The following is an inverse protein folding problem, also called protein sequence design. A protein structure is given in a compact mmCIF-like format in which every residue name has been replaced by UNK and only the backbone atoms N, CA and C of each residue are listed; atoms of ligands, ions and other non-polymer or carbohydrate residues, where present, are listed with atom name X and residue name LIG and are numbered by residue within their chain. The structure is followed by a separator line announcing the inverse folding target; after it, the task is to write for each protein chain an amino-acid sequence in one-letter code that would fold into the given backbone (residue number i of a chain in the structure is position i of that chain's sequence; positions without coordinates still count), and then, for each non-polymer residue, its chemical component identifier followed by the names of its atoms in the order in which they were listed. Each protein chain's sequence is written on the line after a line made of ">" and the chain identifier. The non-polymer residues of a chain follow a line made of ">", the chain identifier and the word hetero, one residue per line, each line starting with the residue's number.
data_IF_341366427635
#
_entry.id   IF_341366427635
#
_cell.length_a   1.000
_cell.length_b   1.000
_cell.length_c   1.000
_cell.angle_alpha   90.00
_cell.angle_beta   90.00
_cell.angle_gamma   90.00
#
_symmetry.space_group_name_H-M   'P 1'
#
loop_
_entity.id
_entity.type
_entity.pdbx_description
1 polymer ?
#
# COMPACT_ATOMS: atom_id res chain seq x y z
N UNK A 1 0.59 -13.09 24.10
CA UNK A 1 1.45 -12.42 23.22
C UNK A 1 0.76 -11.48 22.64
N UNK A 2 1.05 -10.05 22.78
CA UNK A 2 0.56 -8.64 22.62
C UNK A 2 0.72 -8.25 20.82
N UNK A 3 -0.61 -7.68 20.66
CA UNK A 3 -0.24 -7.79 19.37
C UNK A 3 -1.20 -6.12 19.19
N UNK A 4 -0.17 -5.42 18.81
CA UNK A 4 -0.56 -3.59 18.03
C UNK A 4 -1.34 -3.66 17.07
N UNK A 5 -2.07 -2.84 16.72
CA UNK A 5 -3.19 -2.86 15.94
C UNK A 5 -2.33 -1.26 15.27
N UNK A 6 -2.58 -1.36 13.75
CA UNK A 6 -2.16 -0.23 13.38
C UNK A 6 -2.80 0.55 12.22
N UNK A 7 -2.93 1.71 11.66
CA UNK A 7 -3.45 2.55 10.49
C UNK A 7 -2.84 3.09 9.89
N UNK A 8 -3.18 3.22 8.68
CA UNK A 8 -2.13 4.30 7.92
C UNK A 8 -3.55 4.57 6.65
N UNK A 9 -4.08 5.99 6.94
CA UNK A 9 -5.10 6.92 6.34
C UNK A 9 -4.28 7.78 4.94
N UNK A 10 -4.64 7.30 3.48
CA UNK A 10 -3.84 8.34 2.79
C UNK A 10 -5.18 8.50 2.12
N UNK A 11 -5.29 10.04 2.16
CA UNK A 11 -6.31 11.04 1.35
C UNK A 11 -5.86 12.02 0.63
N UNK A 12 -5.19 12.02 -0.70
CA UNK A 12 -5.01 13.32 -0.68
C UNK A 12 -3.46 13.49 -0.70
N UNK A 13 -2.71 14.30 -0.18
CA UNK A 13 -1.64 14.74 0.70
C UNK A 13 -1.98 14.50 2.03
N UNK A 14 -2.54 13.89 2.92
CA UNK A 14 -2.80 13.48 4.16
C UNK A 14 -2.55 12.99 4.06
N UNK A 15 -1.18 12.02 4.87
CA UNK A 15 -0.84 10.76 5.49
C UNK A 15 -0.90 10.44 6.99
N UNK A 16 -2.13 10.21 7.50
CA UNK A 16 -2.23 9.48 8.75
C UNK A 16 -1.93 8.27 9.32
N UNK A 17 -0.58 7.95 10.24
CA UNK A 17 -0.68 6.91 10.90
C UNK A 17 -1.14 6.96 11.91
N UNK A 18 -1.76 6.43 13.12
CA UNK A 18 -2.73 5.74 14.02
C UNK A 18 -2.19 4.60 14.42
N UNK A 19 -2.62 4.65 15.69
CA UNK A 19 -2.41 3.34 16.69
C UNK A 19 -3.76 3.29 17.26
N UNK A 20 -4.78 1.84 16.66
CA UNK A 20 -5.82 1.96 16.71
C UNK A 20 -5.81 1.46 18.16
N UNK A 21 -5.27 0.27 18.72
CA UNK A 21 -5.09 -0.58 19.78
C UNK A 21 -3.95 -1.96 19.67
N UNK A 22 -4.25 -2.81 20.84
CA UNK A 22 -3.41 -3.59 21.43
C UNK A 22 -4.62 -4.90 21.89
N UNK A 23 -4.34 -5.63 21.77
CA UNK A 23 -5.16 -7.49 21.94
C UNK A 23 -4.04 -8.40 22.33
N UNK A 24 -4.35 -9.30 22.97
CA UNK A 24 -3.43 -10.41 23.18
C UNK A 24 -4.12 -11.43 22.44
N UNK A 25 -5.27 -11.62 22.02
CA UNK A 25 -5.67 -12.70 21.22
C UNK A 25 -6.12 -11.93 19.76
N UNK A 26 -5.38 -12.57 18.77
CA UNK A 26 -4.72 -12.23 17.41
C UNK A 26 -6.21 -12.11 16.33
N UNK A 27 -7.37 -12.76 16.77
CA UNK A 27 -8.37 -13.27 16.48
C UNK A 27 -9.46 -11.59 16.14
N UNK A 28 -8.94 -11.41 17.86
CA UNK A 28 -9.68 -10.07 18.52
C UNK A 28 -9.12 -8.98 17.63
N UNK A 29 -7.97 -9.25 17.55
CA UNK A 29 -7.17 -7.92 16.74
C UNK A 29 -7.12 -7.88 15.39
N UNK A 30 -7.73 -9.21 14.77
CA UNK A 30 -7.89 -8.65 13.70
C UNK A 30 -9.59 -8.37 13.15
N UNK A 31 -10.70 -8.69 14.16
CA UNK A 31 -12.11 -7.89 14.05
C UNK A 31 -11.86 -6.48 14.73
N UNK A 32 -11.05 -6.15 15.31
CA UNK A 32 -10.39 -4.63 15.78
C UNK A 32 -9.87 -3.93 14.17
N UNK A 33 -8.82 -4.47 13.61
CA UNK A 33 -9.10 -3.84 12.53
C UNK A 33 -9.81 -3.72 11.57
N UNK A 34 -10.72 -4.96 11.39
CA UNK A 34 -11.64 -4.90 10.36
C UNK A 34 -12.93 -3.97 10.62
N UNK A 35 -13.28 -3.43 11.75
CA UNK A 35 -14.08 -2.41 11.99
C UNK A 35 -13.30 -1.46 11.91
N UNK A 36 -12.31 -0.90 11.60
CA UNK A 36 -11.48 0.22 11.24
C UNK A 36 -12.01 0.24 9.35
N UNK A 37 -11.60 -1.01 9.02
CA UNK A 37 -12.29 -1.09 7.15
C UNK A 37 -13.88 -0.76 7.52
N UNK A 38 -14.51 -1.34 7.99
CA UNK A 38 -15.47 -1.22 7.74
C UNK A 38 -16.38 0.31 7.92
N UNK A 39 -15.67 1.04 9.01
CA UNK A 39 -15.64 1.82 9.09
C UNK A 39 -15.69 3.13 7.77
N UNK A 40 -14.13 2.81 7.57
CA UNK A 40 -13.74 3.59 6.07
C UNK A 40 -14.60 3.43 5.09
N UNK A 41 -14.79 2.41 4.92
CA UNK A 41 -15.82 1.91 3.62
C UNK A 41 -17.03 1.19 4.16
N UNK A 42 -18.00 2.49 3.89
CA UNK A 42 -19.45 2.17 4.15
C UNK A 42 -20.53 1.53 3.68
N UNK A 43 -19.86 1.44 2.25
CA UNK A 43 -20.74 0.20 1.72
C UNK A 43 -19.98 -1.41 1.34
N UNK A 44 -19.45 -1.87 2.58
CA UNK A 44 -18.17 -3.32 2.21
C UNK A 44 -19.55 -4.08 3.14
N UNK A 45 -19.89 -4.96 1.96
CA UNK A 45 -20.94 -6.33 2.54
C UNK A 45 -20.34 -7.08 3.67
N UNK A 46 -21.26 -7.81 4.22
CA UNK A 46 -20.56 -8.33 5.53
C UNK A 46 -19.87 -9.64 5.15
N UNK A 47 -19.69 -10.46 3.88
CA UNK A 47 -18.78 -10.92 3.58
C UNK A 47 -17.89 -10.48 3.34
N UNK A 48 -17.41 -9.29 2.88
CA UNK A 48 -16.00 -8.87 2.39
C UNK A 48 -15.46 -8.74 3.88
N UNK A 49 -15.90 -8.03 4.80
CA UNK A 49 -15.49 -7.68 6.43
C UNK A 49 -14.91 -9.26 7.18
N UNK A 50 -16.05 -10.33 6.85
CA UNK A 50 -15.57 -11.70 7.26
C UNK A 50 -14.15 -11.74 6.68
N UNK A 51 -14.13 -11.77 5.43
CA UNK A 51 -13.10 -11.93 4.72
C UNK A 51 -11.67 -11.62 4.99
N UNK A 52 -11.82 -10.24 5.10
CA UNK A 52 -10.74 -8.99 5.64
C UNK A 52 -10.13 -9.28 7.08
N UNK A 53 -11.29 -10.20 7.78
CA UNK A 53 -11.26 -10.23 9.42
C UNK A 53 -10.29 -11.52 9.38
N UNK A 54 -10.19 -12.43 8.07
CA UNK A 54 -9.75 -14.17 8.50
C UNK A 54 -8.35 -13.77 7.84
N UNK A 55 -8.62 -12.92 6.62
CA UNK A 55 -7.17 -11.78 5.61
C UNK A 55 -6.15 -11.59 7.23
N UNK A 56 -6.82 -10.68 7.87
CA UNK A 56 -5.91 -10.35 8.69
C UNK A 56 -5.55 -11.00 9.86
N UNK A 57 -6.04 -12.20 10.32
CA UNK A 57 -6.01 -12.77 11.10
C UNK A 57 -4.57 -13.70 10.80
N UNK A 58 -4.91 -14.02 9.24
CA UNK A 58 -3.66 -15.12 8.87
C UNK A 58 -2.58 -14.31 8.26
N UNK A 59 -2.73 -12.92 7.54
CA UNK A 59 -1.86 -12.36 6.79
C UNK A 59 -1.53 -10.90 8.15
N UNK A 60 -1.92 -10.60 8.72
CA UNK A 60 -1.75 -9.46 9.51
C UNK A 60 -1.15 -8.33 9.17
N UNK A 61 -1.81 -8.15 7.50
CA UNK A 61 -1.48 -7.11 6.78
C UNK A 61 -2.77 -7.16 5.92
N UNK A 62 -3.43 -5.54 5.59
CA UNK A 62 -4.04 -5.51 4.62
C UNK A 62 -4.38 -4.38 4.22
N UNK A 63 -4.45 -4.17 2.95
CA UNK A 63 -3.88 -2.78 1.87
C UNK A 63 -5.47 -2.86 1.24
N UNK A 64 -6.53 -1.61 1.63
CA UNK A 64 -7.60 -1.16 0.72
C UNK A 64 -7.10 0.30 -0.17
N UNK A 65 -7.75 -0.26 -1.29
CA UNK A 65 -7.48 1.23 -2.57
C UNK A 65 -8.97 1.52 -3.02
N UNK A 66 -9.25 3.14 -2.51
CA UNK A 66 -10.80 2.92 -2.95
C UNK A 66 -10.67 3.75 -4.69
N UNK A 67 -9.28 4.93 -4.75
CA UNK A 67 -9.01 5.10 -5.81
C UNK A 67 -7.36 6.03 -5.40
N UNK A 68 -6.95 6.20 -6.67
CA UNK A 68 -5.80 6.50 -6.45
C UNK A 68 -5.36 7.36 -5.12
N UNK A 69 -5.65 8.21 -4.39
CA UNK A 69 -5.62 8.93 -3.26
C UNK A 69 -5.97 8.83 -2.25
N UNK A 70 -6.99 7.95 -2.69
CA UNK A 70 -7.67 6.91 -1.32
C UNK A 70 -6.92 5.82 -0.45
N UNK A 71 -6.45 5.63 0.22
CA UNK A 71 -5.91 4.09 0.45
C UNK A 71 -5.99 4.08 2.52
N UNK A 72 -6.09 2.45 2.66
CA UNK A 72 -6.06 2.28 3.94
C UNK A 72 -5.52 1.30 3.74
N UNK A 73 -4.24 1.01 4.59
CA UNK A 73 -3.48 -0.14 5.22
C UNK A 73 -3.73 0.09 6.45
N UNK A 74 -4.01 -1.45 6.78
CA UNK A 74 -4.20 -2.25 8.09
C UNK A 74 -3.34 -2.96 8.47
N UNK A 75 -2.59 -3.08 9.99
CA UNK A 75 -1.72 -4.14 10.10
C UNK A 75 -2.16 -4.54 11.77
N UNK A 76 -0.93 -5.35 12.06
CA UNK A 76 -1.01 -5.84 13.18
C UNK A 76 -0.01 -6.81 13.62
N UNK A 77 1.05 -6.19 14.19
CA UNK A 77 2.55 -6.82 14.60
C UNK A 77 2.48 -7.17 16.35
N UNK A 78 2.87 -8.51 16.01
CA UNK A 78 3.08 -9.35 17.09
C UNK A 78 4.47 -8.32 17.60
N UNK A 79 4.02 -8.27 19.23
CA UNK A 79 5.50 -7.90 19.80
C UNK A 79 5.74 -8.92 20.56
N UNK A 80 7.13 -9.46 20.25
CA UNK A 80 7.39 -10.55 20.50
C UNK A 80 8.99 -9.86 21.90
N UNK A 81 8.65 -8.65 22.24
CA UNK A 81 9.72 -8.20 22.72
C UNK A 81 9.88 -6.82 23.02
N UNK A 82 10.76 -6.64 23.74
CA UNK A 82 10.54 -4.57 23.38
C UNK A 82 11.03 -3.92 22.28
N UNK A 83 12.10 -4.41 21.57
CA UNK A 83 12.26 -3.37 20.58
C UNK A 83 12.00 -5.02 19.55
N UNK A 84 11.77 -4.37 18.03
CA UNK A 84 11.86 -5.54 17.02
C UNK A 84 13.32 -5.13 16.50
N UNK A 85 13.27 -6.17 15.51
CA UNK A 85 14.84 -5.89 14.32
C UNK A 85 14.39 -4.80 13.63
N UNK A 86 15.47 -4.01 13.44
CA UNK A 86 14.85 -2.74 12.22
C UNK A 86 14.18 -3.38 11.16
N UNK A 87 14.66 -4.39 10.60
CA UNK A 87 14.23 -4.90 9.19
C UNK A 87 12.33 -4.88 9.64
N UNK A 88 11.69 -5.18 10.93
CA UNK A 88 10.75 -5.02 10.86
C UNK A 88 9.89 -3.45 11.87
N UNK A 89 10.80 -2.69 11.80
CA UNK A 89 9.94 -1.77 12.40
C UNK A 89 9.65 -0.56 11.27
N UNK A 90 9.95 -0.85 10.34
CA UNK A 90 9.71 0.16 9.51
C UNK A 90 8.17 -0.79 8.61
N UNK A 91 7.21 -0.58 9.57
CA UNK A 91 5.96 -0.56 8.96
C UNK A 91 5.24 -0.20 7.25
N UNK A 92 5.56 1.57 7.35
CA UNK A 92 5.47 1.54 6.10
C UNK A 92 6.33 3.09 6.02
N UNK A 93 6.86 3.05 4.96
CA UNK A 93 7.43 4.82 4.08
C UNK A 93 7.15 5.20 3.22
N UNK A 94 6.36 6.28 3.54
CA UNK A 94 5.50 7.30 2.26
C UNK A 94 6.94 7.48 0.82
N UNK A 95 8.13 7.54 1.51
CA UNK A 95 8.87 7.90 0.57
C UNK A 95 9.62 6.79 -0.46
N UNK A 96 9.43 5.94 0.56
CA UNK A 96 9.87 4.00 -0.14
C UNK A 96 8.89 3.68 -1.43
N UNK A 97 7.10 4.11 -0.73
CA UNK A 97 6.51 3.34 -1.95
C UNK A 97 6.62 4.70 -3.20
N UNK A 98 6.58 6.13 -3.11
CA UNK A 98 6.98 6.95 -4.24
C UNK A 98 8.65 6.73 -5.20
N UNK A 99 9.22 6.49 -4.43
CA UNK A 99 10.73 5.83 -5.23
C UNK A 99 10.22 4.11 -5.74
N UNK A 100 9.21 3.38 -5.68
CA UNK A 100 8.76 2.03 -5.89
C UNK A 100 7.97 2.14 -7.59
N UNK A 101 7.40 3.17 -6.83
CA UNK A 101 5.96 3.68 -8.02
C UNK A 101 6.95 4.17 -9.25
N UNK A 102 7.72 5.04 -8.70
CA UNK A 102 9.05 5.83 -10.09
C UNK A 102 9.72 5.09 -10.63
N UNK A 103 10.05 4.18 -10.09
CA UNK A 103 10.77 2.73 -10.59
C UNK A 103 10.09 1.87 -11.59
N UNK A 104 8.51 1.49 -11.58
CA UNK A 104 7.48 1.04 -11.99
C UNK A 104 7.51 1.68 -13.36
N UNK A 105 6.80 2.81 -13.29
CA UNK A 105 6.59 4.06 -13.89
C UNK A 105 7.68 3.98 -15.18
N UNK A 106 9.30 3.82 -14.53
CA UNK A 106 10.54 4.41 -15.22
C UNK A 106 10.60 2.78 -16.40
N UNK A 107 10.01 1.75 -15.50
CA UNK A 107 10.49 0.63 -16.55
C UNK A 107 9.59 0.68 -17.49
N UNK A 108 8.26 0.53 -17.14
CA UNK A 108 6.79 0.92 -18.19
C UNK A 108 7.59 1.69 -19.59
N UNK A 109 7.49 3.13 -19.18
CA UNK A 109 7.78 3.43 -20.60
C UNK A 109 9.60 3.20 -21.20
N UNK A 110 9.90 2.25 -20.53
CA UNK A 110 11.59 2.33 -21.38
C UNK A 110 10.82 0.82 -22.00
N UNK A 111 10.29 -0.36 -21.36
CA UNK A 111 9.61 -1.54 -21.64
C UNK A 111 8.72 -1.00 -23.08
N UNK A 112 7.75 -0.80 -23.21
CA UNK A 112 7.25 0.43 -24.19
C UNK A 112 7.92 0.96 -24.96
N UNK A 113 9.19 1.10 -25.46
CA UNK A 113 9.63 1.72 -26.32
C UNK A 113 10.83 1.39 -27.21
N UNK A 114 10.71 -0.26 -27.46
CA UNK A 114 11.17 -1.33 -28.34
C UNK A 114 10.84 -1.78 -29.41
N UNK A 115 10.18 -1.34 -29.76
CA UNK A 115 9.50 -1.49 -31.46
C UNK A 115 9.29 -0.08 -32.40
N UNK A 116 10.70 0.77 -32.36
CA UNK A 116 11.73 1.46 -33.44
C UNK A 116 11.67 0.46 -33.97
N UNK A 117 11.27 -0.35 -35.29
CA UNK A 117 12.28 -1.25 -35.97
C UNK A 117 12.91 -0.15 -36.84
N UNK A 118 14.39 0.10 -36.82
CA UNK A 118 14.99 0.43 -37.75
C UNK A 118 14.28 0.56 -39.44
N UNK A 119 13.63 1.54 -40.15
CA UNK A 119 12.79 1.73 -40.67
C UNK A 119 14.20 1.83 -42.34
N UNK A 120 13.94 0.71 -43.01
CA UNK A 120 14.05 0.67 -44.30
C UNK A 120 13.42 2.10 -45.29
N UNK A 121 13.81 3.08 -45.78
CA UNK A 121 13.08 3.88 -46.71
C UNK A 121 12.56 4.95 -45.28
N UNK A 122 13.37 6.01 -45.43
CA UNK A 122 12.91 7.30 -45.97
C UNK A 122 12.52 8.51 -45.17
N UNK A 123 12.97 9.46 -44.62
CA UNK A 123 12.97 11.23 -44.46
C UNK A 123 12.75 11.04 -42.75
N UNK A 124 14.00 11.38 -42.18
CA UNK A 124 14.55 12.12 -40.95
C UNK A 124 13.40 13.64 -41.22
N UNK A 125 12.58 13.73 -40.60
CA UNK A 125 12.11 15.30 -39.75
C UNK A 125 12.86 15.49 -38.33
N UNK A 126 13.36 15.69 -38.85
CA UNK A 126 14.56 17.01 -37.22
C UNK A 126 14.18 17.99 -37.12
N UNK A 127 13.66 18.38 -35.70
CA UNK A 127 13.37 19.75 -35.53
C UNK A 127 14.16 20.38 -35.34
N UNK A 128 13.80 22.01 -35.65
CA UNK A 128 14.95 22.97 -35.71
C UNK A 128 15.63 23.55 -34.46
N UNK A 129 16.37 23.64 -34.03
CA UNK A 129 17.04 24.54 -33.09
C UNK A 129 16.73 25.83 -33.26
N UNK A 130 16.25 26.99 -33.18
CA UNK A 130 16.10 28.19 -33.00
C UNK A 130 17.43 28.37 -31.91
N UNK A 131 18.24 29.51 -32.77
CA UNK A 131 19.70 30.55 -31.99
C UNK A 131 18.99 31.29 -31.62
#
# INVERSE_FOLDING_TARGET
>A
MLYIITKLVTEGQQKAFSIIGASEDKKRAAAIAADVYKDYNKNASFQNIEMITEWLATRQNYSFRKDKDHRLQLAITALEGEVQPEEKQLVFSAAAEEEELMRRVSQALFEGKHTAERGQNGQTHSCPLES
#
